data_IF_025537952478
#
_entry.id   IF_025537952478
#
_cell.length_a   1.000
_cell.length_b   1.000
_cell.length_c   1.000
_cell.angle_alpha   90.00
_cell.angle_beta   90.00
_cell.angle_gamma   90.00
#
_symmetry.space_group_name_H-M   'P 1'
#
loop_
_entity.id
_entity.type
_entity.pdbx_description
1 polymer ?
#
# COMPACT_ATOMS: atom_id res chain seq x y z
N UNK A 1 -8.25 12.98 11.11
CA UNK A 1 -8.76 14.44 11.27
C UNK A 1 -10.01 14.21 12.03
N UNK A 2 -11.10 13.81 11.72
CA UNK A 2 -12.61 13.39 12.28
C UNK A 2 -12.48 13.12 13.80
N UNK A 3 -11.70 11.75 13.90
CA UNK A 3 -11.49 10.98 14.87
C UNK A 3 -10.64 11.77 15.74
N UNK A 4 -9.60 12.25 15.87
CA UNK A 4 -8.58 13.00 16.32
C UNK A 4 -8.26 14.28 16.98
N UNK A 5 -9.20 15.08 15.68
CA UNK A 5 -9.48 16.45 15.63
C UNK A 5 -8.36 17.27 14.99
N UNK A 6 -8.37 18.72 14.65
CA UNK A 6 -8.08 19.29 13.89
C UNK A 6 -6.57 19.27 14.38
N UNK A 7 -6.55 19.81 15.58
CA UNK A 7 -4.85 19.81 15.87
C UNK A 7 -4.05 18.82 15.98
N UNK A 8 -4.62 17.91 15.66
CA UNK A 8 -3.75 16.59 16.23
C UNK A 8 -3.11 16.42 14.40
N UNK A 9 -3.95 16.79 13.03
CA UNK A 9 -3.35 16.11 11.66
C UNK A 9 -2.67 16.73 11.27
N UNK A 10 -1.81 16.30 10.64
CA UNK A 10 0.21 17.04 10.33
C UNK A 10 0.24 17.38 9.31
N UNK A 11 -0.14 16.05 8.64
CA UNK A 11 -0.08 15.61 6.76
C UNK A 11 -0.63 14.50 6.38
N UNK A 12 -0.85 14.15 5.47
CA UNK A 12 -1.85 12.87 5.09
C UNK A 12 -1.11 12.79 3.47
N UNK A 13 -0.46 11.25 3.02
CA UNK A 13 -0.08 11.25 1.73
C UNK A 13 -0.47 9.66 1.19
N UNK A 14 -0.94 9.94 0.02
CA UNK A 14 -1.03 8.51 -0.80
C UNK A 14 0.33 7.94 -1.89
N UNK A 15 0.29 6.59 -2.45
CA UNK A 15 1.75 6.19 -3.01
C UNK A 15 1.61 7.25 -4.37
N UNK A 16 0.46 7.14 -4.74
CA UNK A 16 0.10 7.90 -6.06
C UNK A 16 0.48 9.59 -5.86
N UNK A 17 1.16 9.90 -4.90
CA UNK A 17 1.81 11.24 -4.54
C UNK A 17 0.46 12.63 -4.84
N UNK A 18 0.06 12.04 -4.23
CA UNK A 18 -1.32 12.84 -3.71
C UNK A 18 -1.23 13.33 -2.16
N UNK A 19 -0.87 14.45 -1.94
CA UNK A 19 -0.25 14.98 -0.47
C UNK A 19 -1.57 16.00 -0.04
N UNK A 20 -1.58 16.02 1.50
CA UNK A 20 -2.51 16.99 2.01
C UNK A 20 -1.80 17.31 3.27
N UNK A 21 -1.31 18.72 3.62
CA UNK A 21 -0.90 19.38 5.24
C UNK A 21 -1.92 20.45 5.30
N UNK A 22 -2.12 20.24 6.59
CA UNK A 22 -2.42 21.01 7.52
C UNK A 22 -4.45 20.78 7.34
N UNK A 23 -5.37 21.84 7.56
CA UNK A 23 -6.57 21.38 8.02
C UNK A 23 -7.57 22.44 7.13
N UNK A 24 -6.71 23.56 5.93
CA UNK A 24 -7.43 24.15 5.06
C UNK A 24 -7.78 23.73 4.06
N UNK A 25 -7.58 22.72 3.44
CA UNK A 25 -7.97 21.95 2.48
C UNK A 25 -8.48 20.52 3.31
N UNK A 26 -9.58 19.91 2.32
CA UNK A 26 -9.97 18.14 2.99
C UNK A 26 -9.58 17.25 1.67
N UNK A 27 -8.92 17.67 1.01
CA UNK A 27 -8.22 17.08 -0.55
C UNK A 27 -6.76 17.09 -0.59
N UNK A 28 -6.07 16.50 -1.70
CA UNK A 28 -4.47 16.69 -1.95
C UNK A 28 -4.78 18.20 -2.46
N UNK A 29 -3.37 18.33 -2.25
CA UNK A 29 -2.91 19.87 -3.05
C UNK A 29 -1.48 20.05 -3.13
N UNK A 30 -1.34 19.83 -4.52
CA UNK A 30 0.26 19.99 -5.00
C UNK A 30 0.80 21.67 -4.78
N UNK A 31 -0.16 22.82 -4.67
CA UNK A 31 1.00 23.98 -4.26
C UNK A 31 1.09 24.27 -2.83
N UNK A 32 0.61 23.74 -1.49
CA UNK A 32 1.06 23.11 -0.82
C UNK A 32 2.02 22.49 -0.65
N UNK A 33 2.21 21.44 -1.31
CA UNK A 33 3.49 20.35 -1.11
C UNK A 33 4.51 21.08 -1.47
N UNK A 34 4.37 21.60 -2.54
CA UNK A 34 5.51 22.27 -3.46
C UNK A 34 6.45 22.98 -2.25
N UNK A 35 5.58 23.89 -1.97
CA UNK A 35 5.92 25.44 -0.61
C UNK A 35 7.04 24.54 0.38
N UNK A 36 6.18 23.67 0.68
CA UNK A 36 6.92 22.81 2.19
C UNK A 36 7.84 22.41 1.75
N UNK A 37 8.31 21.65 0.28
CA UNK A 37 9.22 20.71 -0.06
C UNK A 37 10.17 21.95 -0.71
N UNK A 38 9.99 23.60 -0.88
CA UNK A 38 10.82 24.46 -1.33
C UNK A 38 11.60 24.89 0.44
N UNK A 39 10.92 24.75 0.97
CA UNK A 39 11.16 25.72 2.14
C UNK A 39 12.09 24.48 2.86
N UNK A 40 11.62 23.02 3.36
CA UNK A 40 12.54 21.72 3.70
C UNK A 40 13.71 22.20 2.92
N UNK A 41 14.18 22.39 1.72
CA UNK A 41 14.74 22.17 0.60
C UNK A 41 16.11 23.65 1.33
N UNK A 42 15.46 24.67 1.56
CA UNK A 42 16.10 25.57 2.11
C UNK A 42 16.72 25.26 3.13
N UNK A 43 15.76 24.92 4.13
CA UNK A 43 16.27 25.02 5.46
C UNK A 43 17.20 23.81 5.67
N UNK A 44 17.37 22.73 4.70
CA UNK A 44 18.54 21.50 4.97
C UNK A 44 19.63 21.93 4.05
N UNK A 45 19.91 22.86 3.01
CA UNK A 45 20.67 23.42 2.51
C UNK A 45 21.65 24.14 3.83
N UNK A 46 20.97 25.31 4.37
CA UNK A 46 21.76 25.97 5.27
C UNK A 46 22.85 25.17 6.54
N UNK A 47 22.23 23.27 6.41
CA UNK A 47 22.65 22.84 7.19
C UNK A 47 23.71 22.15 6.38
N UNK A 48 24.06 22.12 4.99
CA UNK A 48 24.91 21.29 3.87
C UNK A 48 24.74 20.63 3.57
N UNK A 49 23.03 19.86 3.25
CA UNK A 49 22.33 18.89 2.81
C UNK A 49 21.74 18.87 2.29
N UNK A 50 21.09 18.29 1.12
CA UNK A 50 20.34 18.00 0.40
C UNK A 50 18.83 16.98 0.63
N UNK A 51 18.27 16.94 0.19
CA UNK A 51 16.80 16.45 0.46
C UNK A 51 17.06 14.84 0.58
N UNK A 52 17.97 14.42 -0.74
CA UNK A 52 18.56 13.11 -0.38
C UNK A 52 19.42 12.80 0.66
N UNK A 53 20.15 13.42 1.11
CA UNK A 53 21.09 13.58 1.98
C UNK A 53 20.39 12.90 3.70
N UNK A 54 18.81 13.84 3.10
CA UNK A 54 18.44 13.79 4.51
C UNK A 54 16.99 12.26 4.36
N UNK A 55 17.11 11.95 3.24
CA UNK A 55 16.21 10.75 2.94
C UNK A 55 16.89 9.65 3.47
N UNK A 56 18.05 9.68 2.85
CA UNK A 56 19.97 8.16 3.38
C UNK A 56 19.76 8.46 4.86
N UNK A 57 19.49 9.71 5.97
CA UNK A 57 19.71 9.84 6.98
C UNK A 57 18.45 9.21 7.63
N UNK A 58 17.12 9.12 7.19
CA UNK A 58 15.63 8.26 7.40
C UNK A 58 15.82 7.04 7.42
N UNK A 59 16.39 6.32 6.14
CA UNK A 59 17.07 4.62 6.07
C UNK A 59 17.30 4.67 6.90
N UNK A 60 18.65 5.05 7.20
CA UNK A 60 19.88 5.07 8.80
C UNK A 60 19.12 5.01 9.47
N UNK A 61 18.24 5.55 9.80
CA UNK A 61 17.64 6.07 11.06
C UNK A 61 16.21 4.65 11.66
N UNK A 62 15.79 4.97 10.23
CA UNK A 62 14.11 3.90 10.31
C UNK A 62 14.12 2.83 9.88
N UNK A 63 15.20 2.22 9.37
CA UNK A 63 15.17 1.41 7.99
C UNK A 63 15.13 1.62 6.76
N UNK A 64 15.10 0.87 5.62
CA UNK A 64 14.96 1.01 4.15
C UNK A 64 13.77 0.12 4.01
N UNK A 65 12.80 0.79 3.48
CA UNK A 65 11.26 0.21 3.24
C UNK A 65 11.27 0.81 1.69
N UNK A 66 10.58 -0.73 0.43
CA UNK A 66 10.80 0.15 -0.57
C UNK A 66 9.29 -0.51 -1.11
N UNK A 67 8.55 0.10 -1.67
CA UNK A 67 7.27 -0.45 -2.67
C UNK A 67 7.01 -0.20 -3.57
N UNK A 68 6.80 -1.44 -4.06
CA UNK A 68 6.53 -1.27 -5.95
C UNK A 68 4.75 -1.78 -6.00
N UNK A 69 4.11 -0.75 -7.26
CA UNK A 69 2.84 -1.28 -7.28
C UNK A 69 3.06 -1.61 -9.08
N UNK A 70 2.22 -2.75 -8.99
CA UNK A 70 1.75 -3.09 -10.49
C UNK A 70 0.39 -2.93 -10.61
N UNK A 71 -0.22 -2.06 -11.76
CA UNK A 71 -1.83 -1.84 -12.04
C UNK A 71 -2.09 -3.31 -13.30
N UNK A 72 -3.02 -3.64 -12.93
CA UNK A 72 -3.24 -4.78 -14.14
C UNK A 72 -4.60 -4.35 -14.39
N UNK A 73 -4.79 -3.83 -15.81
CA UNK A 73 -6.03 -3.16 -16.23
C UNK A 73 -7.15 -4.23 -17.11
N UNK A 74 -8.34 -5.13 -16.64
CA UNK A 74 -9.20 -5.48 -17.82
C UNK A 74 -10.27 -4.59 -18.12
N UNK A 75 -10.28 -4.26 -19.10
CA UNK A 75 -10.98 -3.38 -20.10
C UNK A 75 -12.77 -4.03 -19.73
N UNK A 76 -13.80 -2.81 -19.66
CA UNK A 76 -15.31 -3.35 -19.97
C UNK A 76 -15.80 -4.25 -18.80
N UNK A 77 -17.31 -4.29 -18.76
CA UNK A 77 -18.03 -4.77 -17.36
C UNK A 77 -17.70 -5.93 -17.28
N UNK A 78 -16.58 -7.16 -18.20
CA UNK A 78 -16.88 -8.60 -18.17
C UNK A 78 -15.27 -7.98 -17.11
N UNK A 79 -14.51 -7.71 -17.17
CA UNK A 79 -12.95 -7.27 -16.59
C UNK A 79 -13.42 -7.26 -15.12
N UNK A 80 -13.93 -6.05 -15.32
CA UNK A 80 -14.62 -5.50 -13.51
C UNK A 80 -15.47 -6.49 -12.53
N UNK A 81 -16.17 -7.55 -13.40
CA UNK A 81 -16.46 -8.73 -13.21
C UNK A 81 -15.50 -10.26 -12.62
N UNK A 82 -14.48 -10.04 -13.59
CA UNK A 82 -13.27 -10.85 -13.16
C UNK A 82 -12.74 -10.08 -11.97
N UNK A 83 -12.22 -9.05 -12.04
CA UNK A 83 -11.59 -8.56 -10.42
C UNK A 83 -12.28 -8.90 -8.83
N UNK A 84 -14.11 -8.58 -9.45
CA UNK A 84 -14.53 -9.02 -8.11
C UNK A 84 -14.74 -10.47 -7.91
N UNK A 85 -14.81 -10.96 -8.69
CA UNK A 85 -14.97 -12.59 -8.49
C UNK A 85 -13.09 -12.88 -7.97
N UNK A 86 -11.87 -12.53 -8.37
CA UNK A 86 -11.20 -12.89 -8.09
C UNK A 86 -10.56 -12.22 -6.22
N UNK A 87 -11.46 -11.17 -6.21
CA UNK A 87 -11.24 -10.62 -4.81
C UNK A 87 -11.62 -11.30 -3.81
N UNK A 88 -12.95 -11.84 -4.30
CA UNK A 88 -13.91 -13.00 -3.51
C UNK A 88 -12.73 -14.04 -3.15
N UNK A 89 -12.29 -14.48 -4.00
CA UNK A 89 -11.45 -16.12 -4.10
C UNK A 89 -10.12 -15.23 -3.16
N UNK A 90 -9.42 -14.21 -2.95
CA UNK A 90 -8.82 -13.89 -2.54
C UNK A 90 -8.92 -13.75 -1.25
N UNK A 91 -9.96 -13.92 -0.49
CA UNK A 91 -10.60 -13.69 1.09
C UNK A 91 -10.96 -15.20 1.57
N UNK A 92 -11.54 -16.06 0.48
CA UNK A 92 -11.29 -17.68 1.00
C UNK A 92 -10.32 -18.38 0.75
N UNK A 93 -9.88 -18.34 -0.46
CA UNK A 93 -8.20 -18.93 -0.48
C UNK A 93 -6.91 -18.32 -0.29
N UNK A 94 -6.24 -18.65 0.96
CA UNK A 94 -4.90 -17.38 0.95
C UNK A 94 -3.93 -18.42 0.37
N UNK A 95 -3.24 -17.58 -0.61
CA UNK A 95 -1.45 -18.52 -1.01
C UNK A 95 -0.88 -18.50 0.60
N UNK A 96 -0.35 -19.82 1.42
CA UNK A 96 0.46 -19.52 2.02
C UNK A 96 1.34 -19.18 2.19
N UNK A 97 2.21 -18.90 1.31
CA UNK A 97 3.47 -19.22 0.90
C UNK A 97 3.92 -18.72 -0.51
N UNK A 98 4.37 -17.24 -0.62
CA UNK A 98 4.95 -16.83 -1.79
C UNK A 98 6.64 -16.25 -1.61
N UNK A 99 7.18 -17.13 -2.52
CA UNK A 99 8.48 -17.02 -2.58
C UNK A 99 9.06 -17.66 -1.85
N UNK A 100 9.09 -18.30 -1.16
CA UNK A 100 9.60 -19.14 0.01
C UNK A 100 9.31 -18.33 1.55
N UNK A 101 8.37 -17.16 1.20
CA UNK A 101 8.02 -16.72 2.90
C UNK A 101 6.66 -17.31 3.29
N UNK A 102 6.47 -17.59 4.39
CA UNK A 102 4.74 -17.65 5.30
C UNK A 102 4.03 -16.88 5.24
N UNK A 103 2.84 -16.62 5.16
CA UNK A 103 2.08 -15.81 4.92
C UNK A 103 1.59 -15.81 6.68
N UNK A 104 2.05 -14.49 7.44
CA UNK A 104 1.70 -14.55 8.81
C UNK A 104 0.73 -14.02 9.54
N UNK A 105 0.02 -13.09 8.89
CA UNK A 105 -1.27 -12.35 8.65
C UNK A 105 -1.99 -11.88 7.51
N UNK A 106 -3.34 -11.97 7.95
CA UNK A 106 -4.02 -11.58 6.68
C UNK A 106 -4.82 -10.19 7.65
N UNK A 107 -4.87 -9.37 6.23
CA UNK A 107 -5.78 -8.62 7.07
C UNK A 107 -6.89 -7.95 5.72
N UNK A 108 -8.04 -8.14 6.21
CA UNK A 108 -9.18 -7.55 5.03
C UNK A 108 -10.14 -6.46 5.94
N UNK A 109 -9.91 -5.49 4.58
CA UNK A 109 -10.46 -3.83 4.77
C UNK A 109 -12.21 -4.22 4.59
N UNK A 110 -12.38 -5.06 4.20
CA UNK A 110 -13.75 -5.05 3.68
C UNK A 110 -14.04 -5.45 5.18
N UNK A 111 -14.50 -6.29 5.70
CA UNK A 111 -14.84 -6.96 6.67
C UNK A 111 -14.43 -6.25 7.71
N UNK A 112 -13.45 -5.53 8.38
CA UNK A 112 -12.58 -4.90 8.85
C UNK A 112 -12.40 -5.74 10.11
N UNK A 113 -10.90 -6.48 9.79
CA UNK A 113 -10.89 -7.99 10.67
C UNK A 113 -9.27 -8.10 10.01
N UNK A 114 -8.20 -8.18 10.89
CA UNK A 114 -6.89 -9.37 10.82
C UNK A 114 -7.30 -10.59 11.58
N UNK A 115 -6.54 -11.34 10.69
CA UNK A 115 -6.22 -12.98 10.94
C UNK A 115 -4.74 -12.93 11.24
N UNK A 116 -4.76 -14.04 12.49
CA UNK A 116 -3.22 -14.55 12.39
C UNK A 116 -3.16 -15.76 12.49
N UNK A 117 -3.08 -16.14 10.99
CA UNK A 117 -2.50 -17.63 10.53
C UNK A 117 -2.27 -18.64 11.32
N UNK A 118 -0.89 -18.53 12.19
CA UNK A 118 -0.23 -19.62 13.09
C UNK A 118 -1.81 -20.04 13.99
N UNK A 119 -2.43 -18.69 14.71
CA UNK A 119 -3.60 -19.41 15.76
C UNK A 119 -4.82 -19.13 15.54
N UNK A 120 -4.73 -18.69 14.09
CA UNK A 120 -6.54 -18.49 13.90
C UNK A 120 -7.42 -17.52 14.33
N UNK A 121 -6.49 -16.66 14.95
CA UNK A 121 -7.29 -15.66 16.04
C UNK A 121 -7.43 -14.29 15.37
N UNK A 122 -8.65 -14.02 15.32
CA UNK A 122 -9.29 -12.62 14.24
C UNK A 122 -9.69 -11.50 15.42
N UNK A 123 -9.19 -10.46 15.27
CA UNK A 123 -9.16 -9.05 15.79
C UNK A 123 -9.77 -8.21 15.06
N UNK A 124 -10.69 -6.99 15.34
CA UNK A 124 -11.05 -6.16 14.88
C UNK A 124 -9.85 -4.96 14.61
N UNK A 125 -10.23 -4.26 12.90
CA UNK A 125 -9.39 -3.30 13.22
C UNK A 125 -10.65 -2.02 13.14
N UNK A 126 -9.79 -0.53 13.41
CA UNK A 126 -10.74 0.16 13.30
C UNK A 126 -10.07 0.95 12.30
N UNK A 127 -10.30 0.60 11.13
CA UNK A 127 -9.82 1.69 10.18
C UNK A 127 -11.16 1.66 9.02
N UNK A 128 -11.31 2.89 8.13
CA UNK A 128 -12.56 2.59 6.95
C UNK A 128 -12.80 2.09 5.98
N UNK A 129 -14.08 1.33 6.02
CA UNK A 129 -14.44 0.05 4.87
C UNK A 129 -13.55 0.47 3.44
N UNK A 130 -12.60 -0.78 3.19
CA UNK A 130 -12.12 -0.52 1.57
C UNK A 130 -12.28 -1.99 0.61
N UNK A 131 -12.46 -2.10 -0.52
CA UNK A 131 -12.34 -3.42 -0.83
C UNK A 131 -10.61 -3.53 -1.17
N UNK A 132 -10.37 -4.07 -0.36
CA UNK A 132 -8.64 -4.38 -0.20
C UNK A 132 -7.97 -5.50 0.66
N UNK A 133 -7.20 -6.25 0.92
CA UNK A 133 -6.91 -7.50 1.41
C UNK A 133 -5.07 -7.35 1.27
N UNK A 134 -4.60 -6.96 2.62
CA UNK A 134 -3.36 -7.44 2.71
C UNK A 134 -2.79 -8.70 3.70
N UNK A 135 -2.07 -8.83 2.64
CA UNK A 135 -1.12 -10.17 3.09
C UNK A 135 0.34 -9.96 3.78
N UNK A 136 0.38 -10.52 5.13
CA UNK A 136 1.92 -9.99 5.63
C UNK A 136 3.15 -10.98 6.06
N UNK A 137 3.96 -11.24 5.53
CA UNK A 137 4.87 -12.32 5.72
C UNK A 137 5.80 -12.10 7.15
N UNK A 138 6.46 -13.26 6.99
CA UNK A 138 7.51 -13.39 8.13
C UNK A 138 8.87 -12.96 7.78
N UNK A 139 8.92 -12.44 6.93
CA UNK A 139 10.29 -11.69 6.76
C UNK A 139 10.02 -10.07 6.69
N UNK A 140 9.10 -9.74 7.31
CA UNK A 140 8.53 -8.10 7.37
C UNK A 140 8.27 -7.88 5.98
N UNK A 141 8.07 -8.41 4.53
CA UNK A 141 7.16 -8.05 3.92
C UNK A 141 6.11 -8.32 3.96
N UNK A 142 4.91 -7.12 2.90
CA UNK A 142 3.59 -7.53 2.92
C UNK A 142 2.88 -7.14 1.67
N UNK A 143 2.12 -7.17 0.98
CA UNK A 143 1.26 -6.96 0.01
C UNK A 143 0.07 -6.91 -0.14
N UNK A 144 -0.63 -6.16 -0.83
CA UNK A 144 -2.24 -5.70 -0.65
C UNK A 144 -2.49 -5.98 -2.32
N UNK A 145 -3.73 -6.33 -2.29
CA UNK A 145 -4.67 -6.42 -3.41
C UNK A 145 -6.10 -6.01 -3.33
N UNK A 146 -5.86 -4.77 -4.14
CA UNK A 146 -6.83 -3.51 -4.61
C UNK A 146 -7.51 -3.27 -5.94
N UNK A 147 -8.69 -3.24 -5.89
CA UNK A 147 -9.17 -2.86 -7.02
C UNK A 147 -9.71 -1.19 -7.13
N UNK A 148 -9.92 -0.90 -8.13
CA UNK A 148 -9.50 0.75 -8.28
C UNK A 148 -11.25 0.83 -8.23
N UNK A 149 -11.56 1.59 -7.82
CA UNK A 149 -13.28 2.14 -7.19
C UNK A 149 -14.04 2.63 -8.85
N UNK A 150 -12.30 3.44 -9.41
CA UNK A 150 -13.43 4.58 -11.07
C UNK A 150 -12.65 3.82 -12.07
N UNK A 151 -11.69 3.05 -12.16
CA UNK A 151 -10.87 2.36 -13.35
C UNK A 151 -11.28 0.46 -12.73
N UNK A 152 -11.58 0.03 -13.93
CA UNK A 152 -11.49 -1.73 -14.07
C UNK A 152 -9.98 -1.97 -14.47
N UNK A 153 -9.41 -1.75 -13.15
CA UNK A 153 -8.26 -2.42 -13.10
C UNK A 153 -7.66 -2.73 -11.27
N UNK A 154 -7.22 -3.37 -10.70
CA UNK A 154 -6.52 -4.20 -9.83
C UNK A 154 -5.18 -3.70 -9.61
N UNK A 155 -4.75 -3.65 -8.22
CA UNK A 155 -3.36 -2.40 -8.09
C UNK A 155 -3.17 -4.02 -7.15
N UNK A 156 -1.89 -4.43 -7.01
CA UNK A 156 -0.57 -5.33 -6.42
C UNK A 156 0.40 -4.67 -6.26
N UNK A 157 0.34 -4.37 -5.01
CA UNK A 157 1.21 -3.44 -4.34
C UNK A 157 1.95 -4.08 -3.28
N UNK A 158 3.53 -4.14 -2.94
CA UNK A 158 4.61 -4.64 -2.17
C UNK A 158 5.31 -3.97 -1.64
N UNK A 159 5.45 -4.16 -0.33
CA UNK A 159 6.72 -3.29 0.38
C UNK A 159 7.38 -4.60 0.86
N UNK A 160 8.52 -4.14 0.74
CA UNK A 160 9.62 -5.21 1.23
C UNK A 160 11.08 -4.28 1.84
N UNK A 161 12.12 -5.23 2.64
CA UNK A 161 13.24 -4.85 3.47
C UNK A 161 14.07 -4.41 1.79
N UNK A 162 14.24 -5.42 0.90
CA UNK A 162 15.15 -5.06 -0.28
C UNK A 162 14.52 -4.60 -1.57
N UNK A 163 14.87 -3.75 -2.16
CA UNK A 163 14.40 -4.03 -3.69
C UNK A 163 14.56 -5.23 -4.55
N UNK A 164 15.36 -6.34 -4.40
CA UNK A 164 15.32 -7.38 -5.31
C UNK A 164 13.54 -8.20 -4.91
N UNK A 165 13.94 -8.53 -3.56
CA UNK A 165 12.92 -8.86 -2.80
C UNK A 165 11.55 -8.16 -3.09
N UNK A 166 11.61 -7.08 -3.14
CA UNK A 166 10.05 -6.04 -3.15
C UNK A 166 9.61 -6.42 -5.06
N UNK A 167 10.74 -6.64 -6.17
CA UNK A 167 10.54 -6.87 -7.08
C UNK A 167 10.53 -8.24 -7.25
N UNK A 168 10.77 -9.69 -6.80
CA UNK A 168 10.70 -10.31 -6.70
C UNK A 168 9.19 -11.05 -6.53
N UNK A 169 8.57 -10.68 -5.50
CA UNK A 169 7.53 -10.68 -4.94
C UNK A 169 6.33 -9.94 -5.74
N UNK A 170 6.32 -8.68 -6.00
CA UNK A 170 5.61 -7.68 -6.72
C UNK A 170 4.89 -8.57 -8.55
N UNK A 171 6.53 -8.97 -8.74
CA UNK A 171 6.18 -9.59 -10.31
C UNK A 171 5.39 -10.97 -10.25
N UNK A 172 5.70 -11.64 -9.49
CA UNK A 172 5.37 -13.32 -8.89
C UNK A 172 3.32 -13.56 -8.45
N UNK A 173 3.58 -11.79 -7.58
CA UNK A 173 1.86 -11.82 -7.10
C UNK A 173 1.27 -11.50 -8.37
N UNK A 174 1.45 -10.69 -9.17
CA UNK A 174 0.95 -10.09 -10.51
C UNK A 174 0.93 -10.77 -11.40
N UNK A 175 1.86 -11.92 -11.44
CA UNK A 175 1.76 -13.35 -12.41
C UNK A 175 0.51 -14.10 -12.04
N UNK A 176 0.52 -14.41 -10.86
CA UNK A 176 -0.75 -15.01 -10.34
C UNK A 176 -1.79 -14.52 -10.58
N UNK A 177 -1.97 -13.03 -9.75
CA UNK A 177 -3.27 -11.94 -10.42
C UNK A 177 -3.95 -12.81 -11.46
N UNK A 178 -3.09 -12.15 -12.46
CA UNK A 178 -3.21 -12.44 -14.32
C UNK A 178 -3.76 -13.37 -14.68
N UNK A 179 -3.22 -14.76 -14.12
CA UNK A 179 -3.55 -16.11 -13.94
C UNK A 179 -4.95 -16.30 -13.79
N UNK A 180 -5.28 -15.73 -12.07
CA UNK A 180 -6.43 -15.82 -11.53
C UNK A 180 -7.59 -15.15 -12.40
N UNK A 181 -7.51 -13.78 -13.54
CA UNK A 181 -8.37 -12.94 -14.00
C UNK A 181 -8.26 -13.88 -15.28
N UNK A 182 -7.81 -14.10 -16.08
CA UNK A 182 -7.53 -15.02 -17.11
C UNK A 182 -6.47 -14.60 -18.16
N UNK A 183 -5.95 -13.68 -17.56
CA UNK A 183 -4.77 -13.09 -18.75
C UNK A 183 -3.26 -13.40 -18.52
N UNK A 184 -3.31 -14.53 -19.84
CA UNK A 184 -1.97 -15.20 -20.19
C UNK A 184 -1.43 -14.70 -21.09
#
# INVERSE_FOLDING_TARGET
>A
WDITGEKNYVMGYEESIGYNVGTFLRDKDGVTIAMLLVEAAAFYKTQGKTLVDVLDGFYEKYGYYLDKTISIVLEGAAGAQRIKRMMEKYREIFAREIAGSEVVAITDYLVQKEKTVATGEEKAIEIEKTDAVKFSYSDESWYTLRPSGTEPLVRVMVEAPTDELCHDYVTRIADVVRQEIGLD
#
